data_IF_169938361339
#
_entry.id   IF_169938361339
#
_cell.length_a   1.000
_cell.length_b   1.000
_cell.length_c   1.000
_cell.angle_alpha   90.00
_cell.angle_beta   90.00
_cell.angle_gamma   90.00
#
_symmetry.space_group_name_H-M   'P 1'
#
loop_
_entity.id
_entity.type
_entity.pdbx_description
1 polymer ?
#
# COMPACT_ATOMS: atom_id res chain seq x y z
N UNK A 1 -20.59 8.32 -3.12
CA UNK A 1 -21.63 7.90 -1.87
C UNK A 1 -22.16 6.32 -2.27
N UNK A 2 -22.40 5.20 -1.22
CA UNK A 2 -22.71 4.10 -1.45
C UNK A 2 -24.38 3.63 -0.59
N UNK A 3 -24.69 3.24 -1.13
CA UNK A 3 -26.21 2.36 -0.59
C UNK A 3 -25.43 0.77 0.52
N UNK A 4 -26.13 0.84 1.38
CA UNK A 4 -25.87 -0.42 2.22
C UNK A 4 -27.66 -0.91 2.19
N UNK A 5 -27.65 -2.62 2.02
CA UNK A 5 -28.83 -3.37 1.92
C UNK A 5 -28.21 -4.28 3.14
N UNK A 6 -29.40 -4.75 3.91
CA UNK A 6 -29.13 -5.93 4.28
C UNK A 6 -30.64 -7.09 3.43
N UNK A 7 -30.09 -8.17 3.24
CA UNK A 7 -30.65 -9.04 2.62
C UNK A 7 -31.32 -10.52 3.60
N UNK A 8 -32.47 -11.16 3.26
CA UNK A 8 -32.71 -12.25 3.85
C UNK A 8 -33.58 -13.11 2.58
N UNK A 9 -33.21 -14.28 2.96
CA UNK A 9 -33.87 -15.42 1.72
C UNK A 9 -34.66 -15.80 2.68
N UNK A 10 -36.42 -16.08 2.09
CA UNK A 10 -37.11 -16.90 2.79
C UNK A 10 -36.87 -18.48 2.53
N UNK A 11 -37.99 -19.50 3.03
CA UNK A 11 -38.10 -20.58 3.07
C UNK A 11 -37.83 -21.36 2.04
N UNK A 12 -39.08 -20.55 1.01
CA UNK A 12 -38.75 -20.55 -0.89
C UNK A 12 -37.59 -20.17 -1.48
N UNK A 13 -36.76 -19.30 -0.75
CA UNK A 13 -35.25 -19.25 -1.68
C UNK A 13 -35.90 -17.56 -2.57
N UNK A 14 -36.77 -16.96 -1.88
CA UNK A 14 -36.97 -15.89 -2.10
C UNK A 14 -36.16 -14.76 -1.15
N UNK A 15 -35.34 -13.62 -1.95
CA UNK A 15 -34.99 -12.15 -1.56
C UNK A 15 -35.75 -11.58 -0.88
N UNK A 16 -35.46 -10.64 0.16
CA UNK A 16 -36.64 -9.48 0.61
C UNK A 16 -34.95 -8.86 1.10
N UNK A 17 -35.26 -7.37 0.76
CA UNK A 17 -33.85 -6.37 0.95
C UNK A 17 -34.74 -5.23 2.26
N UNK A 18 -33.51 -4.76 2.92
CA UNK A 18 -33.76 -3.92 3.77
C UNK A 18 -32.77 -2.56 3.87
N UNK A 19 -33.36 -1.40 2.99
CA UNK A 19 -32.54 -0.53 2.97
C UNK A 19 -31.70 0.40 4.15
N UNK A 20 -30.87 0.15 4.40
CA UNK A 20 -30.27 0.22 5.48
C UNK A 20 -29.52 2.23 5.34
N UNK A 21 -28.59 2.25 4.51
CA UNK A 21 -27.97 3.23 4.31
C UNK A 21 -28.21 3.37 2.84
N UNK A 22 -28.58 5.29 2.45
CA UNK A 22 -29.59 5.55 1.31
C UNK A 22 -30.32 6.57 1.34
N UNK A 23 -31.72 6.48 0.12
CA UNK A 23 -31.88 7.68 0.60
C UNK A 23 -33.26 7.51 1.48
N UNK A 24 -33.31 8.93 2.60
CA UNK A 24 -34.33 8.80 3.66
C UNK A 24 -35.72 8.66 2.90
N UNK A 25 -35.92 9.30 1.73
CA UNK A 25 -37.31 9.15 1.39
C UNK A 25 -37.84 7.41 1.16
N UNK A 26 -37.10 6.45 0.61
CA UNK A 26 -37.01 5.67 0.27
C UNK A 26 -37.06 4.93 1.12
N UNK A 27 -36.77 4.92 2.72
CA UNK A 27 -36.83 4.46 3.82
C UNK A 27 -35.19 4.12 4.31
N UNK A 28 -34.33 4.79 4.10
CA UNK A 28 -33.11 4.52 4.65
C UNK A 28 -32.74 4.93 6.19
N UNK A 29 -32.34 4.39 6.89
CA UNK A 29 -32.28 5.39 8.27
C UNK A 29 -30.64 5.38 7.86
N UNK A 30 -30.02 5.77 7.21
CA UNK A 30 -28.66 6.20 7.32
C UNK A 30 -28.53 6.93 6.03
N UNK A 31 -27.92 8.25 5.91
CA UNK A 31 -27.57 8.81 4.56
C UNK A 31 -26.93 7.91 3.83
N UNK A 32 -26.78 7.91 2.55
CA UNK A 32 -26.16 7.66 1.63
C UNK A 32 -24.45 7.81 2.04
N UNK A 33 -23.39 6.55 1.70
CA UNK A 33 -21.93 6.95 2.04
C UNK A 33 -21.51 7.41 3.94
N UNK A 34 -22.46 7.15 4.69
CA UNK A 34 -22.89 7.16 5.30
C UNK A 34 -22.36 8.64 6.09
N UNK A 35 -22.80 9.56 5.82
CA UNK A 35 -22.50 11.04 5.97
C UNK A 35 -21.03 11.30 5.16
N UNK A 36 -21.06 10.49 4.12
CA UNK A 36 -19.34 10.65 3.08
C UNK A 36 -19.89 10.91 2.20
N UNK A 37 -19.95 11.81 1.28
CA UNK A 37 -20.52 11.95 0.35
C UNK A 37 -19.52 11.56 -1.19
N UNK A 38 -18.46 11.30 -0.65
CA UNK A 38 -17.49 10.75 -1.40
C UNK A 38 -17.21 9.56 -1.01
N UNK A 39 -17.42 8.87 -0.74
CA UNK A 39 -17.50 7.42 0.02
C UNK A 39 -17.91 6.42 -0.71
N UNK A 40 -17.30 5.39 -1.23
CA UNK A 40 -17.62 3.95 -1.28
C UNK A 40 -17.68 2.84 -0.51
N UNK A 41 -17.97 2.05 -0.19
CA UNK A 41 -17.17 0.83 0.34
C UNK A 41 -16.55 0.01 0.03
N UNK A 42 -14.91 -0.54 -0.47
CA UNK A 42 -13.88 -1.10 -0.74
C UNK A 42 -14.20 -2.37 -0.16
N UNK A 43 -14.55 -2.71 1.15
CA UNK A 43 -14.26 -4.02 1.80
C UNK A 43 -15.65 -4.28 2.57
N UNK A 44 -15.87 -5.28 3.13
CA UNK A 44 -17.06 -5.88 3.94
C UNK A 44 -15.92 -6.99 4.99
N UNK A 45 -16.17 -6.61 6.07
CA UNK A 45 -15.62 -8.34 6.85
C UNK A 45 -16.33 -8.15 8.33
N UNK A 46 -16.36 -9.20 8.79
CA UNK A 46 -17.11 -9.93 9.91
C UNK A 46 -16.21 -9.65 11.30
N UNK A 47 -16.21 -8.74 12.02
CA UNK A 47 -15.20 -9.01 13.58
C UNK A 47 -16.17 -8.96 14.91
N UNK A 48 -15.54 -10.01 15.73
CA UNK A 48 -16.39 -10.15 17.49
C UNK A 48 -18.21 -9.52 17.42
N UNK A 49 -18.61 -10.13 16.16
CA UNK A 49 -20.16 -9.93 16.38
C UNK A 49 -20.15 -8.54 15.15
N UNK A 50 -20.01 -7.46 14.57
CA UNK A 50 -20.18 -6.82 13.92
C UNK A 50 -19.48 -6.92 12.35
N UNK A 51 -20.37 -6.38 11.70
CA UNK A 51 -19.99 -6.20 10.12
C UNK A 51 -19.02 -4.75 9.53
N UNK A 52 -17.80 -5.17 9.95
CA UNK A 52 -16.65 -3.22 9.59
C UNK A 52 -17.01 -3.02 7.62
N UNK A 53 -17.22 -1.99 7.62
CA UNK A 53 -16.97 -1.96 6.44
C UNK A 53 -15.79 -0.70 6.12
N UNK A 54 -15.24 -0.80 5.64
CA UNK A 54 -13.94 -0.06 5.03
C UNK A 54 -14.45 0.92 3.84
N UNK A 55 -14.03 2.16 3.88
CA UNK A 55 -14.37 3.11 3.39
C UNK A 55 -13.44 3.20 1.83
N UNK A 56 -13.79 3.23 1.23
CA UNK A 56 -13.28 4.12 -0.76
C UNK A 56 -13.82 5.25 -0.85
N UNK A 57 -12.14 6.02 -1.36
CA UNK A 57 -12.32 7.58 -2.13
C UNK A 57 -11.57 7.24 -3.34
N UNK A 58 -11.78 7.41 -4.56
CA UNK A 58 -11.33 7.56 -5.84
C UNK A 58 -10.93 8.92 -6.01
N UNK A 59 -9.91 9.34 -5.58
CA UNK A 59 -9.52 10.46 -6.40
C UNK A 59 -8.86 10.76 -7.74
N UNK A 60 -9.20 9.56 -8.44
CA UNK A 60 -8.62 9.73 -9.95
C UNK A 60 -10.27 9.76 -10.40
N UNK A 61 -11.35 10.14 -10.16
CA UNK A 61 -12.40 10.79 -10.60
C UNK A 61 -12.63 12.43 -10.39
N UNK A 62 -11.29 13.40 -9.88
CA UNK A 62 -10.63 14.45 -10.22
C UNK A 62 -10.03 14.20 -11.53
N UNK A 63 -9.15 13.51 -11.63
CA UNK A 63 -8.55 13.90 -13.06
C UNK A 63 -8.39 14.41 -14.24
N UNK A 64 -9.65 14.42 -14.94
CA UNK A 64 -10.27 15.23 -15.82
C UNK A 64 -10.19 16.99 -15.58
N UNK A 65 -10.63 16.60 -14.09
CA UNK A 65 -10.16 18.59 -13.50
C UNK A 65 -8.69 18.84 -13.61
N UNK A 66 -8.03 17.71 -12.83
CA UNK A 66 -6.58 18.28 -12.77
C UNK A 66 -5.90 18.15 -14.19
N UNK A 67 -6.32 17.66 -15.28
CA UNK A 67 -6.07 17.87 -16.03
C UNK A 67 -6.27 19.16 -17.01
N UNK A 68 -7.20 19.98 -16.97
CA UNK A 68 -7.59 21.31 -16.81
C UNK A 68 -7.25 21.95 -16.28
N UNK A 69 -6.69 21.82 -15.09
CA UNK A 69 -5.82 23.12 -14.22
C UNK A 69 -7.22 23.40 -12.73
N UNK A 70 -7.89 22.63 -13.05
CA UNK A 70 -8.57 22.55 -11.87
C UNK A 70 -8.41 21.53 -10.65
N UNK A 71 -7.34 21.86 -9.30
CA UNK A 71 -7.70 21.03 -8.22
C UNK A 71 -7.92 20.80 -7.18
N UNK A 72 -9.42 21.94 -7.53
CA UNK A 72 -10.29 21.90 -5.98
C UNK A 72 -11.33 20.22 -5.70
N UNK A 73 -11.56 19.47 -6.52
CA UNK A 73 -11.81 18.10 -6.68
C UNK A 73 -10.77 17.15 -5.61
N UNK A 74 -9.47 17.42 -6.30
CA UNK A 74 -8.51 16.27 -5.87
C UNK A 74 -8.04 16.89 -4.31
N UNK A 75 -8.16 18.25 -4.09
CA UNK A 75 -7.71 19.02 -2.63
C UNK A 75 -8.90 18.46 -1.77
N UNK A 76 -9.90 18.16 -2.20
CA UNK A 76 -11.22 18.13 -1.27
C UNK A 76 -11.52 16.70 -1.25
N UNK A 77 -11.17 15.87 -2.19
CA UNK A 77 -10.69 14.20 -2.18
C UNK A 77 -9.61 13.76 -0.84
N UNK A 78 -8.19 14.74 -0.73
CA UNK A 78 -7.16 14.32 -0.27
C UNK A 78 -7.61 14.96 1.09
N UNK A 79 -8.72 16.00 1.41
CA UNK A 79 -8.91 16.39 2.77
C UNK A 79 -10.29 15.54 3.23
N UNK A 80 -10.28 14.75 2.58
CA UNK A 80 -11.91 13.62 3.13
C UNK A 80 -10.60 12.10 2.92
N UNK A 81 -10.00 11.87 3.61
CA UNK A 81 -9.31 10.55 3.65
C UNK A 81 -10.38 9.25 3.83
N UNK A 82 -10.05 7.97 4.13
CA UNK A 82 -10.96 7.32 4.02
C UNK A 82 -11.37 7.09 5.64
N UNK A 83 -12.60 6.50 6.00
CA UNK A 83 -13.19 6.16 6.69
C UNK A 83 -13.27 4.93 7.02
N UNK A 84 -13.93 3.89 8.52
CA UNK A 84 -13.97 2.61 8.94
C UNK A 84 -15.52 3.09 9.87
N UNK A 85 -16.29 1.84 9.24
CA UNK A 85 -17.60 2.07 10.00
C UNK A 85 -17.80 0.81 10.79
N UNK A 86 -18.76 0.16 11.32
CA UNK A 86 -19.00 -1.23 12.06
C UNK A 86 -20.31 -0.91 12.44
N UNK A 87 -21.25 -1.96 11.98
CA UNK A 87 -22.65 -2.05 12.51
C UNK A 87 -22.80 -3.44 13.02
N UNK A 88 -23.40 -3.59 14.09
CA UNK A 88 -23.95 -4.49 14.51
C UNK A 88 -25.03 -5.65 14.42
N UNK A 89 -26.05 -6.48 14.77
CA UNK A 89 -27.05 -7.12 14.38
C UNK A 89 -28.77 -6.83 14.32
N UNK A 90 -28.45 -5.02 14.97
CA UNK A 90 -29.54 -4.14 15.15
C UNK A 90 -29.20 -3.27 14.03
N UNK A 91 -28.38 -3.33 12.97
CA UNK A 91 -27.86 -2.15 11.95
C UNK A 91 -27.38 -1.12 12.68
N UNK A 92 -27.34 -0.81 14.05
CA UNK A 92 -27.07 0.37 14.54
C UNK A 92 -25.76 0.46 14.32
N UNK A 93 -25.22 1.70 13.70
CA UNK A 93 -23.77 2.23 13.07
C UNK A 93 -23.00 3.10 13.84
N UNK A 94 -21.85 2.37 14.39
CA UNK A 94 -20.20 3.09 14.85
C UNK A 94 -19.52 3.52 13.93
N UNK A 95 -18.57 4.80 13.77
CA UNK A 95 -17.52 4.83 13.08
C UNK A 95 -16.50 4.78 14.18
N UNK A 96 -15.49 3.62 13.68
CA UNK A 96 -14.71 3.41 14.00
C UNK A 96 -13.21 3.88 13.62
N UNK A 97 -13.11 4.76 12.68
CA UNK A 97 -11.79 5.50 12.21
C UNK A 97 -12.52 6.45 11.56
N UNK A 98 -12.32 7.74 11.84
CA UNK A 98 -12.82 8.92 11.05
C UNK A 98 -12.83 10.40 11.65
N UNK A 99 -13.63 11.51 10.98
CA UNK A 99 -13.59 13.03 11.99
C UNK A 99 -14.93 12.98 12.31
N UNK A 100 -15.06 13.63 12.92
CA UNK A 100 -16.37 14.11 13.71
C UNK A 100 -17.88 14.97 12.90
N UNK A 101 -18.67 14.20 12.56
CA UNK A 101 -19.54 14.89 10.99
C UNK A 101 -20.78 15.46 11.68
N UNK A 102 -21.92 15.07 11.10
CA UNK A 102 -23.49 15.24 11.17
C UNK A 102 -24.04 14.20 11.66
N UNK A 103 -23.60 12.95 11.39
CA UNK A 103 -24.25 11.62 11.72
C UNK A 103 -23.15 11.61 13.04
N UNK A 104 -22.12 11.90 13.15
CA UNK A 104 -21.40 10.84 13.98
C UNK A 104 -20.51 12.00 14.64
N UNK A 105 -21.61 13.27 15.80
CA UNK A 105 -21.02 14.12 16.51
C UNK A 105 -19.78 14.29 17.45
N UNK A 106 -19.94 13.03 17.75
CA UNK A 106 -18.78 12.54 18.80
C UNK A 106 -17.52 11.59 18.31
N UNK A 107 -17.38 11.90 16.93
CA UNK A 107 -16.26 11.74 15.83
C UNK A 107 -16.28 9.41 16.41
N UNK A 108 -14.74 9.06 16.41
CA UNK A 108 -14.39 7.73 16.22
C UNK A 108 -15.02 7.50 17.25
N UNK A 109 -15.02 5.93 17.76
CA UNK A 109 -14.99 5.42 18.86
C UNK A 109 -13.48 4.53 18.89
N UNK A 110 -12.37 4.64 17.75
CA UNK A 110 -11.32 3.99 17.95
C UNK A 110 -10.38 4.92 18.11
N UNK A 111 -8.89 4.58 17.94
CA UNK A 111 -8.27 5.82 18.15
C UNK A 111 -7.48 5.67 17.04
N UNK A 112 -8.12 5.75 15.60
CA UNK A 112 -7.48 6.67 14.61
C UNK A 112 -8.35 7.51 14.34
N UNK A 113 -7.90 8.66 13.59
CA UNK A 113 -8.76 9.55 12.85
C UNK A 113 -9.01 9.15 11.00
N UNK A 114 -9.66 9.88 10.73
CA UNK A 114 -9.90 9.51 9.11
C UNK A 114 -8.39 9.61 8.44
N UNK A 115 -8.67 8.36 7.35
CA UNK A 115 -7.26 8.14 6.43
C UNK A 115 -5.91 6.92 7.64
N UNK A 116 -6.13 6.89 8.68
CA UNK A 116 -6.09 6.27 9.65
C UNK A 116 -4.31 7.15 10.42
N UNK A 117 -4.62 8.32 10.00
CA UNK A 117 -3.66 9.11 10.53
C UNK A 117 -2.79 10.01 9.05
N UNK A 118 -3.15 9.22 7.79
CA UNK A 118 -2.83 9.76 6.27
C UNK A 118 -3.33 10.03 5.60
N UNK A 119 -3.62 11.78 4.96
CA UNK A 119 -4.82 11.68 3.94
C UNK A 119 -4.09 10.78 2.52
N UNK A 120 -3.03 10.30 2.95
CA UNK A 120 -3.09 10.04 1.78
C UNK A 120 -3.52 8.22 1.53
N UNK A 121 -4.10 7.65 2.37
CA UNK A 121 -4.91 6.79 2.97
C UNK A 121 -6.32 6.54 1.91
N UNK A 122 -6.87 6.45 0.64
CA UNK A 122 -7.44 7.09 0.20
C UNK A 122 -8.71 5.29 -0.28
N UNK A 123 -8.14 3.85 0.73
CA UNK A 123 -8.97 2.66 0.72
C UNK A 123 -8.84 1.97 2.38
N UNK A 124 -9.53 1.73 2.42
CA UNK A 124 -9.27 0.44 3.19
C UNK A 124 -9.52 -0.59 2.33
N UNK A 125 -8.23 -0.98 1.66
CA UNK A 125 -8.33 -2.37 0.56
C UNK A 125 -8.59 -3.41 0.59
N UNK A 126 -8.14 -3.96 2.25
CA UNK A 126 -8.25 -5.44 2.46
C UNK A 126 -8.39 -5.39 4.14
N UNK A 127 -9.48 -6.15 4.74
CA UNK A 127 -9.53 -6.58 5.90
C UNK A 127 -9.36 -8.10 6.16
N UNK A 128 -9.00 -8.36 7.25
CA UNK A 128 -9.01 -10.07 7.56
C UNK A 128 -9.31 -10.09 9.11
N UNK A 129 -9.41 -10.82 9.36
CA UNK A 129 -9.51 -12.02 10.41
C UNK A 129 -8.72 -12.95 10.73
N UNK A 130 -7.83 -13.06 11.15
CA UNK A 130 -6.94 -13.87 11.94
C UNK A 130 -5.93 -13.93 13.00
N UNK A 131 -6.29 -15.36 13.79
CA UNK A 131 -5.91 -15.75 15.09
C UNK A 131 -6.61 -14.59 15.73
N UNK A 132 -8.14 -14.11 15.52
CA UNK A 132 -8.90 -13.12 16.47
C UNK A 132 -8.63 -12.00 16.66
N UNK A 133 -7.55 -11.94 15.52
CA UNK A 133 -7.56 -10.08 15.49
C UNK A 133 -7.78 -9.70 14.19
N UNK A 134 -8.31 -8.30 14.09
CA UNK A 134 -8.51 -7.31 12.77
C UNK A 134 -7.86 -7.16 12.36
N UNK A 135 -7.25 -7.42 10.97
CA UNK A 135 -6.13 -6.65 10.32
C UNK A 135 -6.65 -5.76 9.38
N UNK A 136 -6.04 -4.80 8.67
CA UNK A 136 -6.19 -4.12 8.14
C UNK A 136 -5.47 -3.71 7.13
N UNK A 137 -5.15 -3.52 5.97
CA UNK A 137 -4.76 -2.92 4.74
C UNK A 137 -5.06 -1.91 4.25
N UNK A 138 -4.30 -0.60 3.80
CA UNK A 138 -5.08 0.76 3.17
C UNK A 138 -4.23 0.27 1.43
N UNK A 139 -4.52 1.23 1.07
CA UNK A 139 -4.05 1.98 -0.67
C UNK A 139 -3.61 3.54 -0.36
N UNK A 140 -1.94 3.85 -0.42
CA UNK A 140 -1.42 5.10 -0.58
C UNK A 140 -1.62 5.64 -2.04
N UNK A 141 -1.90 6.67 -2.33
CA UNK A 141 -2.27 7.42 -3.33
C UNK A 141 -0.74 7.66 -4.24
N UNK A 142 0.13 8.23 -2.75
CA UNK A 142 1.08 8.79 -3.51
C UNK A 142 2.08 7.49 -3.65
N UNK A 143 2.07 6.38 -3.22
CA UNK A 143 3.13 5.17 -3.70
C UNK A 143 2.98 5.15 -5.04
N UNK A 144 1.64 5.67 -6.14
CA UNK A 144 1.72 5.72 -7.21
C UNK A 144 2.34 6.94 -7.95
N UNK A 145 2.82 7.85 -7.27
CA UNK A 145 3.19 9.09 -7.87
C UNK A 145 4.87 9.15 -7.64
N UNK A 146 5.15 7.91 -6.28
CA UNK A 146 6.74 8.06 -6.53
C UNK A 146 7.61 8.36 -7.29
N UNK A 147 7.78 7.38 -8.61
CA UNK A 147 8.86 7.75 -9.32
C UNK A 147 9.15 8.75 -9.89
N UNK A 148 7.73 9.79 -10.18
CA UNK A 148 7.62 10.87 -10.80
C UNK A 148 8.28 12.18 -10.17
N UNK A 149 7.73 11.75 -8.99
CA UNK A 149 7.84 12.78 -7.64
C UNK A 149 9.30 13.17 -7.18
N UNK A 150 10.10 11.83 -7.25
CA UNK A 150 11.66 11.70 -7.15
C UNK A 150 12.78 12.52 -8.11
N UNK A 151 12.24 12.40 -9.45
CA UNK A 151 12.99 13.13 -10.37
C UNK A 151 12.94 14.33 -10.35
N UNK A 152 11.78 15.21 -10.03
CA UNK A 152 11.43 16.49 -10.27
C UNK A 152 11.80 17.18 -9.21
N UNK A 153 11.58 16.77 -7.78
CA UNK A 153 11.68 17.60 -6.97
C UNK A 153 13.47 17.29 -5.80
N UNK A 154 14.32 16.75 -6.41
CA UNK A 154 15.39 16.49 -5.96
C UNK A 154 15.16 14.98 -4.92
N UNK A 155 14.61 15.02 -4.75
CA UNK A 155 14.81 13.68 -4.06
C UNK A 155 15.58 12.54 -4.29
N UNK A 156 15.65 12.03 -5.55
CA UNK A 156 16.70 11.29 -6.35
C UNK A 156 17.93 11.47 -5.52
N UNK A 157 18.32 12.55 -5.18
CA UNK A 157 19.14 12.61 -4.10
C UNK A 157 19.80 12.06 -2.73
N UNK A 158 18.47 11.48 -2.53
CA UNK A 158 17.99 11.30 -1.02
C UNK A 158 17.52 9.63 -0.95
N UNK A 159 17.72 9.19 -2.06
CA UNK A 159 17.51 7.23 -2.53
C UNK A 159 18.28 6.84 -2.27
N UNK A 160 18.08 6.15 -1.55
CA UNK A 160 18.95 4.46 -1.22
C UNK A 160 19.03 3.66 -2.38
N UNK A 161 20.20 3.11 -1.68
CA UNK A 161 20.68 1.74 -3.08
C UNK A 161 19.73 0.95 -3.65
N UNK A 162 18.92 0.55 -3.08
CA UNK A 162 17.86 -0.39 -3.64
C UNK A 162 16.35 0.39 -4.32
N UNK A 163 16.33 1.67 -3.69
CA UNK A 163 15.46 2.39 -4.22
C UNK A 163 16.32 2.86 -5.65
N UNK A 164 17.27 3.42 -5.74
CA UNK A 164 17.75 3.36 -7.14
C UNK A 164 17.79 1.65 -8.11
N UNK A 165 17.94 1.01 -7.47
CA UNK A 165 18.33 -0.05 -8.19
C UNK A 165 16.56 -0.31 -9.10
N UNK A 166 15.67 -0.27 -7.89
CA UNK A 166 14.61 -0.62 -8.78
C UNK A 166 14.14 0.40 -9.61
N UNK A 167 14.12 2.08 -9.75
CA UNK A 167 14.12 2.72 -10.44
C UNK A 167 14.75 2.80 -12.00
N UNK A 168 15.61 2.02 -11.52
CA UNK A 168 16.61 2.12 -12.93
C UNK A 168 16.28 0.81 -13.76
N UNK A 169 15.88 -0.55 -12.88
CA UNK A 169 14.89 -1.45 -13.64
C UNK A 169 13.47 -0.76 -14.47
N UNK A 170 12.91 -0.41 -13.58
CA UNK A 170 11.98 0.07 -14.51
C UNK A 170 11.85 0.83 -15.86
N UNK A 171 12.69 2.25 -15.33
CA UNK A 171 13.09 2.68 -16.46
C UNK A 171 13.73 2.11 -17.85
N UNK A 172 14.96 1.01 -17.26
CA UNK A 172 15.36 -0.06 -18.24
C UNK A 172 14.02 -0.79 -19.31
N UNK A 173 13.22 -1.41 -18.51
CA UNK A 173 11.85 -1.76 -18.75
C UNK A 173 10.72 -1.07 -19.97
N UNK A 174 11.00 0.41 -19.70
CA UNK A 174 10.46 1.57 -20.25
C UNK A 174 11.53 1.90 -22.00
N UNK A 175 12.93 1.83 -21.72
CA UNK A 175 13.78 1.49 -23.20
C UNK A 175 13.44 0.41 -23.36
N UNK A 176 13.12 -0.65 -23.34
CA UNK A 176 13.57 -1.86 -23.78
C UNK A 176 12.16 -1.65 -25.10
N UNK A 177 10.99 -1.29 -24.47
CA UNK A 177 9.78 -1.25 -24.81
C UNK A 177 9.64 -0.56 -26.34
N UNK A 178 10.20 1.00 -26.01
CA UNK A 178 11.01 1.93 -27.22
C UNK A 178 11.67 1.28 -28.02
N UNK A 179 12.67 0.58 -27.52
CA UNK A 179 13.54 -0.16 -29.05
C UNK A 179 13.02 -0.96 -29.14
N UNK A 180 11.85 -1.31 -28.74
CA UNK A 180 10.83 -2.77 -29.61
C UNK A 180 10.03 -2.22 -30.75
N UNK A 181 9.41 -1.36 -30.24
CA UNK A 181 8.48 -0.83 -30.87
C UNK A 181 9.19 0.43 -32.63
N UNK A 182 10.59 0.63 -31.97
CA UNK A 182 11.39 1.60 -33.26
C UNK A 182 12.30 0.72 -34.13
N UNK A 183 12.36 -0.77 -34.21
CA UNK A 183 13.19 -1.08 -34.51
C UNK A 183 13.14 -1.19 -35.97
N UNK A 184 11.95 -1.26 -36.91
CA UNK A 184 11.53 -0.49 -38.22
C UNK A 184 11.46 0.24 -38.82
N UNK A 185 11.74 1.90 -38.27
CA UNK A 185 11.67 2.93 -38.51
C UNK A 185 12.80 3.42 -39.01
N UNK A 186 13.44 3.65 -38.26
CA UNK A 186 14.76 4.45 -38.05
C UNK A 186 15.79 3.99 -38.62
N UNK A 187 15.53 2.78 -39.45
CA UNK A 187 16.50 2.35 -40.86
C UNK A 187 16.23 3.01 -41.74
N UNK A 188 15.13 3.34 -41.87
CA UNK A 188 14.62 4.15 -43.22
C UNK A 188 14.80 5.67 -43.79
N UNK A 189 15.24 6.40 -42.77
CA UNK A 189 15.05 8.04 -42.49
C UNK A 189 16.41 8.14 -42.38
N UNK A 190 16.92 9.43 -42.82
CA UNK A 190 18.23 10.00 -42.70
C UNK A 190 19.03 10.21 -41.27
N UNK A 191 18.39 9.90 -40.47
CA UNK A 191 18.68 10.31 -38.94
C UNK A 191 19.48 9.56 -38.31
N UNK A 192 20.04 8.82 -38.88
CA UNK A 192 20.95 7.85 -38.52
C UNK A 192 22.59 8.21 -37.40
N UNK A 193 22.82 9.69 -37.12
CA UNK A 193 23.46 10.26 -36.00
C UNK A 193 23.12 10.44 -35.00
N UNK A 194 22.03 11.33 -34.93
CA UNK A 194 21.23 11.65 -33.81
C UNK A 194 20.52 10.41 -33.09
N UNK A 195 19.99 9.01 -33.77
CA UNK A 195 19.71 7.91 -33.19
C UNK A 195 20.79 7.19 -32.81
N UNK A 196 21.81 7.37 -33.08
CA UNK A 196 22.99 6.49 -32.65
C UNK A 196 23.51 7.28 -31.41
N UNK A 197 23.35 8.46 -31.12
CA UNK A 197 23.66 8.88 -29.98
C UNK A 197 22.41 8.91 -29.14
N UNK A 198 21.41 8.50 -29.48
CA UNK A 198 20.29 8.24 -28.24
C UNK A 198 20.47 6.40 -27.69
N UNK A 199 20.59 6.16 -28.65
CA UNK A 199 21.36 4.48 -28.55
C UNK A 199 22.43 4.22 -27.63
N UNK A 200 23.69 5.11 -27.31
CA UNK A 200 24.65 5.17 -27.27
C UNK A 200 24.38 5.75 -25.70
N UNK A 201 23.24 6.44 -25.45
CA UNK A 201 23.35 6.86 -23.83
C UNK A 201 22.32 6.46 -23.61
N UNK A 202 21.60 5.37 -23.47
CA UNK A 202 20.51 4.45 -23.41
C UNK A 202 21.70 3.37 -23.08
N UNK A 203 22.93 3.00 -23.97
CA UNK A 203 23.57 1.59 -23.50
C UNK A 203 24.53 2.36 -22.77
N UNK A 204 24.71 3.56 -21.93
CA UNK A 204 25.40 4.22 -21.08
C UNK A 204 24.46 3.75 -19.75
N UNK A 205 23.45 4.02 -20.01
CA UNK A 205 22.32 4.07 -19.03
C UNK A 205 22.36 2.92 -18.17
N UNK A 206 22.09 1.78 -19.43
CA UNK A 206 21.84 0.52 -19.10
C UNK A 206 23.23 -0.16 -18.44
N UNK A 207 24.82 -0.01 -18.74
CA UNK A 207 25.84 -0.12 -17.74
C UNK A 207 25.76 0.94 -16.41
N UNK A 208 25.58 1.85 -16.19
CA UNK A 208 25.68 2.55 -15.42
C UNK A 208 24.72 1.97 -13.86
N UNK A 209 23.28 1.18 -14.83
CA UNK A 209 22.76 0.77 -13.69
C UNK A 209 22.96 -1.03 -13.52
N UNK A 210 23.84 -2.13 -14.19
CA UNK A 210 24.42 -2.80 -13.88
C UNK A 210 25.80 -2.83 -12.65
N UNK A 211 26.62 -1.79 -12.80
CA UNK A 211 27.48 -1.24 -12.19
C UNK A 211 26.60 -0.49 -10.85
N UNK A 212 25.54 -0.38 -10.55
CA UNK A 212 25.39 0.28 -9.61
C UNK A 212 25.31 0.15 -8.09
N UNK A 213 25.71 -1.95 -8.07
CA UNK A 213 26.04 -2.38 -6.94
C UNK A 213 26.95 -1.45 -5.90
N UNK A 214 27.96 -1.30 -5.81
CA UNK A 214 29.00 -1.38 -5.36
C UNK A 214 29.02 0.11 -4.31
N UNK A 215 28.72 1.48 -4.97
CA UNK A 215 28.60 2.32 -3.75
C UNK A 215 27.99 3.90 -4.56
N UNK A 216 26.80 3.53 -4.41
CA UNK A 216 25.85 4.98 -5.32
C UNK A 216 26.85 6.00 -4.29
N UNK A 217 27.21 6.82 -5.07
CA UNK A 217 27.62 8.35 -4.14
C UNK A 217 26.97 9.67 -5.01
N UNK A 218 26.58 10.56 -4.42
CA UNK A 218 26.05 11.78 -4.71
C UNK A 218 26.34 11.78 -5.92
N UNK A 219 27.28 11.66 -6.32
CA UNK A 219 28.32 12.09 -7.67
C UNK A 219 27.49 11.36 -8.66
N UNK A 220 27.13 9.50 -8.32
CA UNK A 220 26.29 8.65 -9.57
C UNK A 220 25.41 9.17 -9.25
N UNK A 221 24.73 9.32 -8.74
CA UNK A 221 23.24 9.76 -8.67
C UNK A 221 22.90 11.11 -9.57
N UNK A 222 23.62 12.11 -9.49
CA UNK A 222 24.39 13.41 -10.25
C UNK A 222 23.86 13.05 -11.89
N UNK A 223 25.52 12.14 -11.88
CA UNK A 223 25.78 11.36 -13.78
C UNK A 223 24.16 11.10 -14.20
N UNK A 224 23.74 10.19 -13.19
CA UNK A 224 22.35 9.47 -13.75
C UNK A 224 21.11 10.45 -14.23
N UNK A 225 21.18 11.47 -13.50
CA UNK A 225 19.89 12.40 -13.33
C UNK A 225 20.68 13.38 -15.02
N UNK A 226 21.57 13.56 -15.19
CA UNK A 226 22.26 14.34 -15.98
C UNK A 226 21.91 13.17 -17.27
N UNK A 227 22.10 12.60 -17.07
CA UNK A 227 22.14 11.17 -18.49
C UNK A 227 20.46 11.71 -19.17
N UNK A 228 19.71 11.59 -17.99
CA UNK A 228 18.07 11.27 -17.82
C UNK A 228 17.93 12.52 -18.55
N UNK A 229 18.16 13.54 -18.75
CA UNK A 229 17.83 15.14 -19.56
C UNK A 229 18.43 15.07 -20.42
N UNK A 230 19.94 14.57 -20.76
CA UNK A 230 20.32 14.40 -21.78
C UNK A 230 19.88 13.69 -22.81
N UNK A 231 19.22 12.35 -22.66
CA UNK A 231 18.37 11.68 -23.33
C UNK A 231 17.05 12.06 -23.54
N UNK A 232 16.24 13.32 -22.69
CA UNK A 232 15.17 13.73 -22.84
C UNK A 232 15.68 14.70 -23.95
N UNK A 233 16.65 16.03 -23.77
CA UNK A 233 16.95 16.36 -25.23
C UNK A 233 17.08 15.64 -26.49
N UNK A 234 17.83 14.70 -26.39
CA UNK A 234 17.97 13.86 -27.35
C UNK A 234 17.06 13.49 -28.68
N UNK A 235 16.14 13.14 -27.53
CA UNK A 235 14.89 12.88 -27.81
C UNK A 235 13.92 13.64 -28.69
N UNK A 236 14.05 15.01 -28.35
CA UNK A 236 13.39 16.07 -28.67
C UNK A 236 13.99 16.72 -30.04
N UNK A 237 15.18 15.97 -30.46
CA UNK A 237 16.03 16.92 -31.29
C UNK A 237 15.50 15.09 -32.72
N UNK A 238 15.42 14.11 -32.02
CA UNK A 238 14.66 12.91 -32.92
C UNK A 238 13.46 12.88 -33.08
N UNK A 239 12.69 13.67 -32.67
CA UNK A 239 11.46 13.47 -32.34
C UNK A 239 10.38 13.05 -33.87
N UNK A 240 10.91 13.85 -34.84
CA UNK A 240 10.07 13.91 -35.75
C UNK A 240 10.16 12.71 -36.79
N UNK A 241 11.10 12.46 -36.43
CA UNK A 241 11.44 10.78 -37.18
C UNK A 241 10.91 9.27 -36.34
N UNK A 242 10.42 9.58 -35.17
CA UNK A 242 9.63 8.54 -34.99
C UNK A 242 8.30 8.17 -34.97
N UNK A 243 7.59 6.95 -35.22
CA UNK A 243 6.43 6.65 -35.02
C UNK A 243 5.78 7.77 -34.87
N UNK A 244 4.60 7.96 -35.20
CA UNK A 244 3.51 9.07 -34.75
C UNK A 244 2.80 8.46 -33.46
N UNK A 245 2.33 7.38 -33.28
CA UNK A 245 1.98 7.21 -32.22
C UNK A 245 2.87 7.53 -30.77
N UNK A 246 4.11 6.62 -31.12
CA UNK A 246 5.23 6.85 -30.31
C UNK A 246 5.07 8.37 -30.16
N UNK A 247 5.44 9.42 -30.95
CA UNK A 247 5.36 10.86 -30.48
C UNK A 247 4.48 11.63 -29.84
N UNK A 248 3.31 11.02 -30.01
CA UNK A 248 1.91 11.46 -29.70
C UNK A 248 1.94 11.15 -27.68
N UNK A 249 2.69 10.41 -27.86
CA UNK A 249 3.01 9.59 -26.15
C UNK A 249 3.80 10.29 -25.57
N UNK A 250 5.01 9.97 -26.34
CA UNK A 250 6.28 11.06 -25.51
C UNK A 250 6.12 12.83 -25.67
N UNK A 251 5.34 13.29 -26.68
CA UNK A 251 5.01 14.83 -26.37
C UNK A 251 3.72 15.01 -25.18
N UNK A 252 2.92 13.80 -25.57
CA UNK A 252 1.89 14.42 -24.38
C UNK A 252 2.41 14.37 -22.61
N UNK A 253 3.61 13.16 -22.81
CA UNK A 253 4.74 13.36 -21.50
C UNK A 253 5.65 14.32 -21.34
N UNK A 254 5.78 15.11 -22.05
CA UNK A 254 6.61 16.36 -22.24
C UNK A 254 6.35 17.85 -22.31
N UNK A 255 5.55 17.89 -23.24
CA UNK A 255 5.34 19.40 -23.77
C UNK A 255 3.76 19.77 -23.38
N UNK A 256 2.72 18.87 -22.62
CA UNK A 256 1.32 19.32 -22.53
C UNK A 256 1.22 19.55 -21.43
N UNK A 257 0.05 21.11 -21.48
CA UNK A 257 -0.33 21.51 -19.79
C UNK A 257 -1.10 20.42 -19.24
N UNK A 258 -1.61 19.57 -19.93
CA UNK A 258 -2.52 18.85 -19.04
C UNK A 258 -1.46 17.46 -18.22
N UNK A 259 -0.29 17.17 -18.42
CA UNK A 259 0.77 16.69 -17.88
C UNK A 259 1.49 17.31 -17.08
N UNK A 260 1.50 18.58 -17.34
CA UNK A 260 2.43 19.44 -16.23
C UNK A 260 1.33 19.56 -14.94
N UNK A 261 0.22 19.60 -15.41
CA UNK A 261 -0.93 19.76 -14.18
C UNK A 261 -1.11 18.59 -13.84
N UNK A 262 -0.57 17.30 -14.10
CA UNK A 262 -0.97 15.91 -13.20
C UNK A 262 0.26 15.95 -13.06
N UNK A 263 1.38 16.40 -13.17
CA UNK A 263 2.70 16.63 -12.65
C UNK A 263 2.58 17.01 -10.68
N UNK A 264 1.95 18.54 -11.52
CA UNK A 264 1.45 19.49 -10.23
C UNK A 264 0.76 18.83 -9.10
N UNK A 265 0.09 17.76 -9.66
CA UNK A 265 -1.04 17.40 -8.56
C UNK A 265 -0.42 15.75 -8.08
N UNK A 266 0.49 15.22 -8.95
CA UNK A 266 1.66 14.34 -8.07
C UNK A 266 2.75 15.19 -7.20
N UNK A 267 3.30 15.91 -7.28
CA UNK A 267 4.01 16.83 -6.45
C UNK A 267 3.17 17.39 -5.49
N UNK A 268 1.80 17.57 -5.17
CA UNK A 268 0.47 18.01 -4.18
C UNK A 268 0.91 16.82 -2.91
N UNK A 269 0.52 15.65 -3.79
CA UNK A 269 0.08 14.46 -3.31
C UNK A 269 1.74 13.84 -2.22
N UNK A 270 3.00 13.97 -2.96
CA UNK A 270 3.99 13.86 -2.25
C UNK A 270 4.41 14.93 -1.22
N UNK A 271 4.27 15.81 -1.07
CA UNK A 271 4.26 17.42 -0.30
C UNK A 271 3.31 16.86 0.94
N UNK A 272 2.22 16.83 0.51
CA UNK A 272 0.87 16.14 1.65
C UNK A 272 1.76 15.09 2.03
N UNK A 273 2.13 14.13 1.86
CA UNK A 273 2.24 12.62 2.08
C UNK A 273 3.13 12.97 3.50
N UNK A 274 4.27 13.89 3.63
CA UNK A 274 4.86 14.40 4.53
C UNK A 274 6.19 13.62 4.48
N UNK A 275 6.55 12.71 3.49
CA UNK A 275 7.41 11.58 3.57
C UNK A 275 6.73 10.24 3.51
N UNK A 276 5.79 9.60 4.52
CA UNK A 276 5.65 9.03 4.38
C UNK A 276 4.73 8.39 2.92
N UNK A 277 5.13 7.22 2.42
CA UNK A 277 4.39 6.36 1.29
C UNK A 277 4.58 5.41 1.44
N UNK A 278 3.52 4.31 0.72
CA UNK A 278 3.26 2.88 0.86
C UNK A 278 2.20 2.95 1.58
N UNK A 279 1.51 1.69 1.34
CA UNK A 279 0.28 1.34 2.15
C UNK A 279 0.84 1.19 3.49
N UNK A 280 -0.08 1.24 4.54
CA UNK A 280 -0.52 1.12 6.06
C UNK A 280 -0.83 -0.26 6.05
N UNK A 281 -0.23 -0.44 7.23
CA UNK A 281 -1.27 -2.02 7.87
C UNK A 281 -1.02 -1.52 9.79
N UNK A 282 -2.49 -2.76 9.65
CA UNK A 282 -3.02 -2.11 11.32
C UNK A 282 -3.49 -3.36 11.59
N UNK A 283 -3.47 -3.95 13.07
CA UNK A 283 -3.79 -4.76 13.86
C UNK A 283 -4.56 -4.63 14.84
N UNK A 284 -5.91 -4.88 15.46
CA UNK A 284 -6.74 -4.60 16.42
C UNK A 284 -7.02 -6.22 17.17
N UNK A 285 -6.88 -5.96 18.89
CA UNK A 285 -7.33 -7.09 19.00
C UNK A 285 -8.40 -6.98 19.58
N UNK A 286 -9.46 -6.17 19.47
CA UNK A 286 -10.74 -5.52 19.82
C UNK A 286 -11.81 -4.66 19.02
N UNK A 287 -10.95 -4.71 17.45
CA UNK A 287 -12.10 -3.86 16.50
C UNK A 287 -12.22 -2.36 16.62
N UNK A 288 -11.80 -2.33 17.63
CA UNK A 288 -11.87 -0.54 17.52
C UNK A 288 -10.56 0.20 17.92
N UNK A 289 -9.63 -0.16 18.37
CA UNK A 289 -8.44 0.65 18.78
C UNK A 289 -7.04 -0.29 17.92
N UNK A 290 -6.63 0.19 16.77
CA UNK A 290 -5.66 0.21 15.85
C UNK A 290 -3.91 -0.35 16.50
N UNK A 291 -3.21 -0.83 16.07
CA UNK A 291 -1.80 -0.64 16.28
C UNK A 291 -1.13 -0.35 14.97
N UNK A 292 -0.28 -0.05 14.45
CA UNK A 292 0.24 -0.02 14.03
C UNK A 292 1.54 -1.04 13.08
N UNK A 293 1.68 -2.25 12.21
CA UNK A 293 2.41 -2.60 11.51
C UNK A 293 3.33 -2.13 10.87
N UNK A 294 3.30 -1.10 9.93
CA UNK A 294 3.80 -0.41 8.84
C UNK A 294 3.37 1.02 8.51
N UNK A 295 3.99 1.82 8.08
CA UNK A 295 3.36 3.10 7.74
C UNK A 295 4.13 3.13 5.89
N UNK A 296 4.97 1.83 5.80
CA UNK A 296 5.92 2.75 4.40
C UNK A 296 5.75 1.35 3.49
N UNK A 297 4.77 0.41 3.38
CA UNK A 297 4.43 -0.50 2.30
C UNK A 297 5.65 -1.78 2.88
N UNK A 298 5.89 -1.62 3.61
CA UNK A 298 6.42 -3.08 4.09
C UNK A 298 7.90 -2.50 3.91
N UNK A 299 8.43 -0.99 4.07
CA UNK A 299 9.89 -0.89 3.67
C UNK A 299 10.06 -0.69 2.31
N UNK A 300 9.00 -0.95 1.39
CA UNK A 300 9.24 -0.19 -0.15
C UNK A 300 8.36 0.98 -0.32
N UNK A 301 7.95 1.93 0.03
CA UNK A 301 7.33 3.18 -0.49
C UNK A 301 6.61 2.65 -2.28
N UNK A 302 6.64 2.04 -2.93
CA UNK A 302 6.52 1.63 -3.89
C UNK A 302 5.14 0.57 -4.36
N UNK A 303 4.99 -0.07 -2.67
CA UNK A 303 4.25 -1.04 -2.59
C UNK A 303 2.79 -0.44 -1.53
N UNK A 304 1.83 0.41 -3.11
CA UNK A 304 1.29 1.35 -2.95
C UNK A 304 -0.24 0.63 -2.18
N UNK A 305 -0.58 -0.37 -1.88
CA UNK A 305 -1.34 -0.75 -1.24
C UNK A 305 -1.43 -1.89 -0.89
N UNK A 306 -1.69 -2.81 0.10
CA UNK A 306 -2.17 -3.91 0.94
C UNK A 306 -3.77 -4.62 0.43
N UNK A 307 -2.73 -5.65 -1.02
CA UNK A 307 -4.48 -5.64 -1.77
C UNK A 307 -4.81 -7.31 -1.54
N UNK A 308 -4.07 -8.14 -0.55
CA UNK A 308 -4.92 -9.27 -0.86
C UNK A 308 -4.22 -9.88 0.89
N UNK A 309 -5.07 -10.49 1.37
CA UNK A 309 -4.63 -11.38 2.65
C UNK A 309 -4.73 -12.90 2.44
N UNK A 310 -3.79 -14.09 2.57
CA UNK A 310 -4.08 -15.22 2.71
C UNK A 310 -3.47 -15.95 4.23
N UNK A 311 -4.39 -16.32 4.72
CA UNK A 311 -4.13 -17.32 5.85
C UNK A 311 -3.22 -18.94 5.28
N UNK A 312 -2.40 -19.52 6.00
CA UNK A 312 -1.43 -20.22 5.80
C UNK A 312 -1.18 -21.34 6.83
N UNK A 313 -1.16 -22.56 6.88
CA UNK A 313 -0.55 -22.80 7.87
C UNK A 313 0.98 -22.32 8.40
N UNK A 314 1.64 -21.41 7.93
CA UNK A 314 2.58 -20.71 8.52
C UNK A 314 2.67 -19.13 8.58
N UNK A 315 1.52 -18.65 8.47
CA UNK A 315 1.01 -17.74 9.23
C UNK A 315 -0.05 -16.85 8.45
N UNK A 316 -0.31 -15.36 8.51
CA UNK A 316 -1.26 -14.47 7.56
C UNK A 316 -0.03 -13.90 6.27
N UNK A 317 -0.66 -14.04 5.39
CA UNK A 317 0.05 -13.72 4.27
C UNK A 317 0.07 -12.12 3.43
N UNK A 318 0.53 -11.31 3.21
CA UNK A 318 0.22 -10.12 2.79
C UNK A 318 0.86 -10.16 1.85
N UNK A 319 -0.17 -10.16 0.55
CA UNK A 319 -0.28 -9.60 -0.97
C UNK A 319 -0.24 -8.42 -1.41
N UNK A 320 1.33 -7.37 -2.31
CA UNK A 320 1.18 -6.04 -2.17
C UNK A 320 0.64 -5.97 -3.54
N UNK A 321 0.16 -4.58 -3.84
CA UNK A 321 0.05 -3.41 -5.16
C UNK A 321 1.78 -2.76 -5.65
N UNK A 322 2.10 -3.37 -6.42
CA UNK A 322 3.11 -2.54 -6.96
C UNK A 322 2.98 -2.82 -8.23
N UNK A 323 3.18 -1.24 -9.02
CA UNK A 323 2.68 -1.75 -10.30
C UNK A 323 4.10 -1.42 -11.32
N UNK A 324 5.25 -0.75 -10.58
CA UNK A 324 6.78 -0.38 -11.23
C UNK A 324 7.64 -2.03 -11.29
N UNK A 325 7.44 -2.76 -10.53
CA UNK A 325 8.40 -4.08 -10.66
C UNK A 325 7.59 -5.22 -9.68
N UNK A 326 6.50 -5.21 -10.07
CA UNK A 326 5.76 -6.50 -9.44
C UNK A 326 5.53 -6.66 -8.06
N UNK A 327 4.35 -7.34 -7.60
CA UNK A 327 4.17 -7.44 -6.49
C UNK A 327 4.83 -8.20 -5.27
N UNK A 328 4.63 -7.72 -4.05
CA UNK A 328 5.65 -8.88 -2.77
C UNK A 328 4.43 -9.81 -2.26
N UNK A 329 4.97 -10.64 -1.59
CA UNK A 329 4.32 -11.21 -0.25
C UNK A 329 5.13 -11.47 0.51
N UNK A 330 4.03 -11.22 1.71
CA UNK A 330 4.90 -10.78 3.29
C UNK A 330 4.39 -12.21 3.77
N UNK A 331 5.04 -12.86 4.70
CA UNK A 331 4.54 -13.50 5.76
C UNK A 331 4.35 -12.64 7.11
N UNK A 332 3.70 -12.42 7.71
CA UNK A 332 3.35 -12.16 9.35
C UNK A 332 3.66 -13.53 10.03
N UNK A 333 4.27 -13.72 10.84
CA UNK A 333 4.53 -14.77 11.68
C UNK A 333 4.16 -13.95 13.27
N UNK A 334 3.17 -14.42 13.95
CA UNK A 334 3.36 -14.01 15.14
C UNK A 334 4.63 -13.84 15.30
N UNK A 335 5.30 -12.73 16.17
CA UNK A 335 6.31 -13.02 16.50
C UNK A 335 6.56 -14.01 17.96
N UNK A 336 7.72 -15.01 17.59
CA UNK A 336 7.83 -15.89 19.06
C UNK A 336 7.52 -15.23 20.36
N UNK A 337 6.13 -16.05 20.55
CA UNK A 337 5.73 -15.58 22.36
C UNK A 337 6.69 -16.07 23.27
N UNK A 338 7.43 -15.84 23.94
CA UNK A 338 8.17 -15.70 25.09
C UNK A 338 7.25 -16.77 26.19
N UNK A 339 7.75 -17.66 26.54
CA UNK A 339 6.96 -18.46 27.22
C UNK A 339 5.86 -19.40 26.57
N UNK A 340 5.70 -19.09 24.95
CA UNK A 340 4.54 -20.14 23.90
C UNK A 340 5.64 -21.23 23.76
N UNK A 341 6.08 -22.11 24.53
CA UNK A 341 6.63 -23.18 24.10
C UNK A 341 6.18 -24.05 23.04
N UNK A 342 4.99 -24.63 22.71
CA UNK A 342 4.45 -25.26 22.05
C UNK A 342 4.09 -24.83 20.88
N UNK A 343 3.90 -23.71 20.91
CA UNK A 343 3.57 -22.58 19.64
C UNK A 343 2.56 -23.24 19.19
N UNK A 344 1.29 -22.86 19.84
CA UNK A 344 -0.10 -22.47 19.98
C UNK A 344 -0.82 -21.52 20.58
N UNK A 345 -0.14 -20.34 20.46
CA UNK A 345 -0.15 -19.13 20.51
C UNK A 345 -0.93 -18.67 22.25
N UNK A 346 -0.84 -19.96 23.25
CA UNK A 346 -1.47 -19.68 24.70
C UNK A 346 -0.24 -20.25 25.74
N UNK A 347 0.44 -19.01 25.97
CA UNK A 347 1.07 -19.28 27.86
C UNK A 347 0.31 -20.07 28.98
N UNK A 348 0.68 -21.61 28.91
CA UNK A 348 -0.29 -21.77 29.85
C UNK A 348 0.76 -23.03 30.38
N UNK A 349 0.33 -23.93 31.62
CA UNK A 349 0.73 -25.50 31.28
C UNK A 349 1.65 -26.22 30.72
N UNK A 350 1.05 -26.23 29.76
CA UNK A 350 1.38 -27.55 28.78
C UNK A 350 2.85 -26.93 28.06
N UNK A 351 3.07 -25.52 27.83
CA UNK A 351 4.46 -24.95 27.57
C UNK A 351 5.37 -25.50 28.91
N UNK A 352 5.14 -25.48 30.11
CA UNK A 352 5.87 -25.05 30.87
C UNK A 352 6.45 -27.10 31.23
N UNK A 353 5.18 -27.46 31.17
CA UNK A 353 5.37 -29.40 30.64
C UNK A 353 6.29 -29.64 29.51
N UNK A 354 6.21 -28.88 28.22
CA UNK A 354 7.31 -29.08 27.09
C UNK A 354 8.95 -29.05 27.76
N UNK A 355 8.81 -27.88 28.31
CA UNK A 355 10.44 -27.01 29.05
C UNK A 355 11.00 -28.39 29.74
N UNK A 356 9.43 -29.00 30.59
CA UNK A 356 10.33 -30.19 31.61
C UNK A 356 11.05 -31.38 30.79
N UNK A 357 9.89 -31.80 29.84
CA UNK A 357 10.36 -33.32 29.01
C UNK A 357 11.60 -32.70 28.28
N UNK A 358 11.93 -31.47 27.80
CA UNK A 358 13.09 -30.90 27.25
C UNK A 358 14.78 -31.19 28.48
N UNK A 359 14.23 -30.60 29.18
CA UNK A 359 15.44 -30.79 30.71
C UNK A 359 15.72 -32.12 30.86
N UNK A 360 14.42 -32.90 31.11
CA UNK A 360 14.51 -34.62 31.11
C UNK A 360 15.14 -34.96 30.34
N UNK A 361 15.27 -34.18 29.26
CA UNK A 361 15.58 -35.46 28.12
C UNK A 361 15.04 -36.36 27.50
N UNK A 362 13.77 -35.95 27.49
CA UNK A 362 12.52 -36.67 26.95
C UNK A 362 12.09 -35.94 25.60
N UNK A 363 12.18 -35.11 25.31
CA UNK A 363 11.92 -34.11 24.44
C UNK A 363 12.85 -33.25 23.73
N UNK A 364 13.19 -32.76 22.21
CA UNK A 364 14.51 -32.25 21.89
C UNK A 364 13.65 -31.24 21.55
N UNK A 365 13.58 -29.36 21.53
CA UNK A 365 13.05 -28.67 21.57
C UNK A 365 13.94 -27.77 20.15
N UNK A 366 12.80 -27.31 19.45
CA UNK A 366 13.99 -26.59 18.00
C UNK A 366 14.16 -25.28 18.59
N UNK A 367 15.27 -24.82 17.55
CA UNK A 367 16.02 -23.64 18.08
C UNK A 367 14.94 -22.14 18.00
N UNK A 368 13.60 -22.22 17.57
CA UNK A 368 12.49 -20.93 18.04
C UNK A 368 11.77 -21.20 19.36
N UNK A 369 11.70 -22.85 19.66
CA UNK A 369 10.86 -23.23 20.90
C UNK A 369 12.13 -23.12 22.10
N UNK A 370 13.79 -23.08 21.67
CA UNK A 370 14.56 -22.70 23.16
C UNK A 370 14.33 -21.09 22.79
N UNK A 371 14.24 -20.87 21.80
CA UNK A 371 14.40 -19.00 21.74
C UNK A 371 12.82 -18.64 22.95
N UNK A 372 12.13 -19.01 22.90
CA UNK A 372 11.17 -18.48 23.48
C UNK A 372 11.08 -19.79 25.03
N UNK A 373 11.43 -20.55 25.44
CA UNK A 373 11.57 -21.20 26.15
C UNK A 373 12.45 -20.06 27.64
N UNK A 374 13.75 -20.20 26.67
CA UNK A 374 14.69 -18.77 27.52
C UNK A 374 13.65 -17.57 28.24
N UNK A 375 12.88 -17.71 29.46
CA UNK A 375 12.05 -16.77 29.57
C UNK A 375 12.46 -15.72 30.37
N UNK A 376 14.02 -16.09 31.30
CA UNK A 376 14.87 -15.16 31.73
C UNK A 376 16.10 -14.38 31.64
N UNK A 377 16.01 -15.17 30.39
CA UNK A 377 17.00 -14.54 29.31
C UNK A 377 18.46 -14.70 29.76
N UNK A 378 18.92 -15.63 30.28
CA UNK A 378 20.01 -16.20 31.14
C UNK A 378 21.03 -16.93 29.79
N UNK A 379 20.73 -17.34 28.93
CA UNK A 379 21.30 -18.49 27.87
C UNK A 379 20.71 -20.16 28.49
N UNK A 380 20.97 -20.16 29.07
CA UNK A 380 20.26 -21.80 29.13
C UNK A 380 18.72 -22.04 29.75
N UNK A 381 17.99 -23.00 29.09
CA UNK A 381 16.99 -23.49 29.48
C UNK A 381 17.04 -24.79 30.74
N UNK A 382 16.03 -24.32 31.63
CA UNK A 382 16.19 -24.59 33.06
C UNK A 382 14.97 -24.40 33.79
N UNK A 383 14.79 -24.58 34.98
CA UNK A 383 13.69 -24.65 36.04
C UNK A 383 13.36 -23.77 36.45
N UNK A 384 14.07 -22.47 36.14
CA UNK A 384 13.79 -21.18 36.71
C UNK A 384 13.08 -20.74 35.35
N UNK A 385 12.91 -21.24 34.12
CA UNK A 385 12.12 -20.88 33.33
C UNK A 385 10.85 -21.31 33.14
N UNK A 386 10.88 -22.73 33.83
CA UNK A 386 9.30 -23.34 34.02
C UNK A 386 8.47 -22.77 35.53
N UNK A 387 9.29 -22.33 35.62
CA UNK A 387 8.83 -21.40 36.70
C UNK A 387 8.36 -20.31 36.50
N UNK A 388 8.57 -19.13 35.87
CA UNK A 388 8.38 -18.20 34.99
C UNK A 388 6.95 -18.38 34.13
N UNK A 389 6.89 -19.13 33.07
CA UNK A 389 6.31 -19.74 32.58
C UNK A 389 4.90 -19.66 33.22
N UNK A 390 4.94 -20.42 34.21
CA UNK A 390 3.71 -20.83 35.28
C UNK A 390 2.91 -19.70 35.98
N UNK A 391 3.93 -18.69 36.46
CA UNK A 391 3.24 -17.62 37.00
C UNK A 391 2.76 -16.38 36.19
#
# INVERSE_FOLDING_TARGET
>A
AFALFSGEMDENGEWSFDLIAGNEADGAEYPFGLGSDRSGAANLMTYGGYLYIGGYNDPMLALPDVLNGDFTSLYEDLSSPVCLWRLDENNDIEMVAGESNELFPEGPIGNMPAGFGSNMNQYVWRMENYNGQLYLGTFDICGLAQPIGQFTNGDIFKMSKEEWTRQIDYIQQVIAMFKEQNKKDIASTGANLEVASLEENLITLENLSENFDEVTTLADKQKFYDLILEIKEQYLSVRDYLETEVQKTIDAMLSNEKIYNFYCAIQCCVYLSQGERGFDLFVSNDGVNFDVITRDGMGDPNNHGCRVFAITDSGLCVGTANPFYGAQVWLLNEGLKMGDVNMDGEINIFDATEVQCHIAGILELTDDQITVADVNYDGEINIFDVTQIQM
#
